data_IF_147621820727
#
_entry.id   IF_147621820727
#
_cell.length_a   1.000
_cell.length_b   1.000
_cell.length_c   1.000
_cell.angle_alpha   90.00
_cell.angle_beta   90.00
_cell.angle_gamma   90.00
#
_symmetry.space_group_name_H-M   'P 1'
#
loop_
_entity.id
_entity.type
_entity.pdbx_description
1 polymer ?
#
# COMPACT_ATOMS: atom_id res chain seq x y z
N UNK A 1 -56.81 -35.13 -7.42
CA UNK A 1 -55.49 -35.86 -7.56
C UNK A 1 -54.28 -35.70 -8.16
N UNK A 2 -53.49 -35.19 -7.26
CA UNK A 2 -52.43 -34.18 -7.71
C UNK A 2 -51.00 -35.20 -8.17
N UNK A 3 -50.90 -34.68 -9.49
CA UNK A 3 -50.11 -35.51 -10.58
C UNK A 3 -48.68 -35.02 -10.43
N UNK A 4 -47.46 -35.75 -9.97
CA UNK A 4 -45.81 -35.38 -9.73
C UNK A 4 -45.65 -35.20 -11.20
N UNK A 5 -44.42 -34.71 -11.65
CA UNK A 5 -43.86 -34.63 -13.08
C UNK A 5 -42.84 -35.65 -12.81
N UNK A 6 -42.29 -36.17 -14.01
CA UNK A 6 -41.10 -36.98 -14.63
C UNK A 6 -40.04 -36.39 -14.43
N UNK A 7 -39.27 -36.74 -13.39
CA UNK A 7 -37.60 -36.09 -13.38
C UNK A 7 -36.09 -36.83 -12.83
N UNK A 8 -35.83 -37.45 -14.06
CA UNK A 8 -34.96 -38.59 -13.94
C UNK A 8 -33.54 -38.15 -12.44
N UNK A 9 -34.19 -38.92 -11.62
CA UNK A 9 -32.96 -39.02 -10.55
C UNK A 9 -32.06 -40.38 -10.48
N UNK A 10 -31.16 -40.66 -11.25
CA UNK A 10 -30.52 -41.94 -10.88
C UNK A 10 -29.81 -41.61 -9.75
N UNK A 11 -29.56 -42.48 -8.78
CA UNK A 11 -29.50 -42.49 -7.30
C UNK A 11 -29.95 -43.21 -6.23
N UNK A 12 -29.87 -44.80 -6.01
CA UNK A 12 -29.24 -45.47 -5.08
C UNK A 12 -30.97 -45.35 -3.95
N UNK A 13 -31.94 -45.21 -4.68
CA UNK A 13 -33.03 -45.10 -3.12
C UNK A 13 -33.36 -46.72 -3.30
N UNK A 14 -33.54 -47.88 -3.87
CA UNK A 14 -33.58 -49.16 -3.88
C UNK A 14 -33.46 -50.29 -3.35
N UNK A 15 -33.09 -50.30 -2.07
CA UNK A 15 -32.66 -50.93 -1.02
C UNK A 15 -33.39 -50.72 0.19
N UNK A 16 -34.76 -51.24 0.55
CA UNK A 16 -35.79 -51.41 1.26
C UNK A 16 -34.87 -51.41 2.84
N UNK A 17 -33.88 -51.78 3.38
CA UNK A 17 -33.23 -51.58 4.42
C UNK A 17 -32.85 -50.24 4.75
N UNK A 18 -32.85 -49.46 3.92
CA UNK A 18 -32.78 -47.74 3.45
C UNK A 18 -33.86 -46.96 4.36
N UNK A 19 -34.43 -47.62 3.74
CA UNK A 19 -36.57 -47.11 3.97
C UNK A 19 -36.91 -47.33 5.41
N UNK A 20 -36.55 -48.44 5.85
CA UNK A 20 -37.03 -49.15 7.32
C UNK A 20 -35.58 -48.30 8.31
N UNK A 21 -34.31 -47.87 7.52
CA UNK A 21 -33.48 -46.75 8.78
C UNK A 21 -33.74 -45.63 9.05
N UNK A 22 -34.87 -45.53 8.00
CA UNK A 22 -34.69 -44.04 7.96
C UNK A 22 -36.51 -43.63 8.33
N UNK A 23 -36.89 -44.61 8.45
CA UNK A 23 -38.59 -44.79 9.50
C UNK A 23 -38.35 -44.77 10.58
N UNK A 24 -37.43 -45.70 11.14
CA UNK A 24 -37.43 -45.70 12.55
C UNK A 24 -36.37 -43.86 12.90
N UNK A 25 -35.89 -43.98 12.66
CA UNK A 25 -35.08 -42.32 13.02
C UNK A 25 -35.87 -41.50 12.83
N UNK A 26 -37.31 -41.44 11.96
CA UNK A 26 -37.99 -40.37 12.62
C UNK A 26 -38.98 -40.60 13.01
N UNK A 27 -39.15 -41.92 13.97
CA UNK A 27 -39.91 -42.09 14.79
C UNK A 27 -39.40 -42.08 16.12
N UNK A 28 -38.03 -41.88 16.29
CA UNK A 28 -37.17 -41.82 17.29
C UNK A 28 -37.22 -40.57 17.58
N UNK A 29 -36.64 -39.67 16.46
CA UNK A 29 -36.03 -38.19 16.73
C UNK A 29 -36.87 -36.60 16.15
N UNK A 30 -37.96 -37.19 15.64
CA UNK A 30 -38.59 -36.33 14.81
C UNK A 30 -37.77 -35.92 13.63
N UNK A 31 -36.80 -36.17 13.12
CA UNK A 31 -36.00 -35.70 12.57
C UNK A 31 -35.42 -36.19 11.32
N UNK A 32 -35.62 -35.93 10.11
CA UNK A 32 -35.26 -36.87 8.64
C UNK A 32 -33.98 -35.82 8.33
N UNK A 33 -33.32 -34.94 8.84
CA UNK A 33 -32.60 -34.23 8.55
C UNK A 33 -31.13 -35.13 8.44
N UNK A 34 -30.17 -34.87 7.63
CA UNK A 34 -28.68 -35.53 7.60
C UNK A 34 -27.87 -35.15 8.48
N UNK A 35 -28.03 -36.13 9.61
CA UNK A 35 -26.75 -35.92 10.63
C UNK A 35 -25.40 -35.08 9.98
N UNK A 36 -24.65 -34.80 10.29
CA UNK A 36 -23.00 -34.42 10.35
C UNK A 36 -22.43 -35.38 10.55
N UNK A 37 -22.05 -35.99 9.17
CA UNK A 37 -20.90 -36.71 9.21
C UNK A 37 -19.53 -36.18 9.99
N UNK A 38 -18.71 -36.83 11.11
CA UNK A 38 -17.48 -36.52 11.18
C UNK A 38 -16.96 -36.85 10.29
N UNK A 39 -15.96 -35.57 9.54
CA UNK A 39 -15.41 -35.72 8.28
C UNK A 39 -13.94 -36.30 8.91
N UNK A 40 -12.99 -36.62 8.01
CA UNK A 40 -11.78 -37.22 8.06
C UNK A 40 -10.88 -36.22 8.80
N UNK A 41 -10.22 -37.09 10.12
CA UNK A 41 -9.42 -36.19 11.03
C UNK A 41 -8.66 -35.96 10.70
N UNK A 42 -8.15 -34.76 11.76
CA UNK A 42 -7.23 -33.77 11.14
C UNK A 42 -5.74 -34.29 11.65
N UNK A 43 -4.66 -34.20 10.45
CA UNK A 43 -3.69 -34.27 10.93
C UNK A 43 -2.83 -34.03 11.78
N UNK A 44 -3.47 -32.49 12.69
CA UNK A 44 -3.04 -31.66 13.16
C UNK A 44 -3.50 -31.61 14.66
N UNK A 45 -2.86 -31.55 15.65
CA UNK A 45 -3.57 -31.19 17.04
C UNK A 45 -4.01 -29.85 17.44
N UNK A 46 -4.63 -29.76 18.19
CA UNK A 46 -4.58 -28.16 18.62
C UNK A 46 -3.32 -27.29 19.19
N UNK A 47 -2.65 -28.42 19.69
CA UNK A 47 -1.32 -27.69 20.36
C UNK A 47 -0.25 -27.15 18.92
N UNK A 48 -0.30 -28.08 18.30
CA UNK A 48 0.34 -28.01 16.49
C UNK A 48 -0.23 -26.81 16.28
N UNK A 49 -1.61 -26.45 16.18
CA UNK A 49 -2.08 -25.59 15.69
C UNK A 49 -2.09 -23.99 16.51
N UNK A 50 -1.98 -24.13 17.36
CA UNK A 50 -1.37 -23.12 18.61
C UNK A 50 0.43 -23.16 18.26
N UNK A 51 0.57 -24.01 18.47
CA UNK A 51 2.43 -23.62 17.59
C UNK A 51 2.85 -22.89 16.90
N UNK A 52 2.10 -23.14 15.55
CA UNK A 52 1.82 -22.94 14.14
C UNK A 52 1.64 -21.14 13.95
N UNK A 53 0.64 -20.60 15.06
CA UNK A 53 0.26 -19.44 14.89
C UNK A 53 1.26 -18.55 15.93
N UNK A 54 1.88 -18.73 17.18
CA UNK A 54 2.65 -18.05 17.59
C UNK A 54 4.24 -18.16 16.96
N UNK A 55 4.52 -19.21 16.57
CA UNK A 55 5.53 -19.19 15.18
C UNK A 55 5.88 -18.01 13.90
N UNK A 56 4.31 -18.40 13.29
CA UNK A 56 4.01 -17.12 12.63
C UNK A 56 3.66 -15.99 12.81
N UNK A 57 3.31 -15.21 13.80
CA UNK A 57 2.99 -14.20 14.68
C UNK A 57 4.43 -13.81 14.75
N UNK A 58 5.43 -14.27 15.81
CA UNK A 58 7.01 -14.11 16.06
C UNK A 58 7.96 -14.09 15.09
N UNK A 59 7.43 -14.79 13.51
CA UNK A 59 8.40 -14.70 12.91
C UNK A 59 7.84 -14.63 11.73
N UNK A 60 6.50 -13.16 11.14
CA UNK A 60 5.35 -13.30 10.31
C UNK A 60 6.55 -13.59 8.60
N UNK A 61 7.68 -13.41 8.44
CA UNK A 61 8.25 -13.53 7.28
C UNK A 61 8.55 -15.37 6.87
N UNK A 62 8.56 -15.74 7.65
CA UNK A 62 8.46 -17.47 7.58
C UNK A 62 7.61 -18.06 6.90
N UNK A 63 8.29 -18.72 5.15
CA UNK A 63 6.82 -19.62 4.86
C UNK A 63 6.16 -20.38 5.10
N UNK A 64 5.18 -20.94 4.76
CA UNK A 64 4.43 -22.13 4.85
C UNK A 64 5.54 -23.43 4.60
N UNK A 65 6.16 -23.34 3.59
CA UNK A 65 7.12 -24.57 4.24
C UNK A 65 8.25 -24.33 4.94
N UNK A 66 8.81 -23.13 5.79
CA UNK A 66 9.45 -23.01 6.48
C UNK A 66 8.68 -23.23 8.30
N UNK A 67 7.29 -22.89 8.33
CA UNK A 67 6.34 -22.91 9.42
C UNK A 67 6.27 -24.88 9.37
N UNK A 68 6.00 -25.41 8.35
CA UNK A 68 5.83 -27.01 7.85
C UNK A 68 7.09 -27.60 8.85
N UNK A 69 8.40 -27.12 8.61
CA UNK A 69 9.77 -27.85 8.69
C UNK A 69 9.72 -27.32 9.95
N UNK A 70 9.50 -26.45 10.45
CA UNK A 70 9.64 -26.08 12.10
C UNK A 70 8.67 -26.85 12.80
N UNK A 71 7.98 -26.96 12.67
CA UNK A 71 7.05 -27.95 13.25
C UNK A 71 7.20 -29.26 13.07
N UNK A 72 7.85 -30.04 12.27
CA UNK A 72 7.91 -31.12 11.56
C UNK A 72 9.16 -31.33 13.03
N UNK A 73 10.18 -30.82 12.90
CA UNK A 73 11.59 -30.61 14.10
C UNK A 73 11.10 -30.75 15.40
N UNK A 74 10.01 -29.65 15.60
CA UNK A 74 9.24 -29.74 16.87
C UNK A 74 8.10 -31.08 17.54
N UNK A 75 7.48 -31.34 16.87
CA UNK A 75 6.41 -32.51 17.16
C UNK A 75 6.34 -33.62 16.11
N UNK A 76 7.40 -33.67 15.41
CA UNK A 76 7.40 -35.29 14.56
C UNK A 76 6.38 -35.06 13.61
N UNK A 77 5.39 -34.27 13.75
CA UNK A 77 4.08 -34.30 13.02
C UNK A 77 4.36 -33.82 11.42
N UNK A 78 4.51 -34.46 9.97
CA UNK A 78 4.39 -34.06 9.06
C UNK A 78 3.75 -33.47 8.14
N UNK A 79 2.97 -31.73 7.93
CA UNK A 79 2.45 -31.58 7.26
C UNK A 79 2.71 -30.90 5.55
N UNK A 80 1.20 -30.78 5.49
CA UNK A 80 1.68 -30.00 4.02
C UNK A 80 1.81 -28.29 3.92
N UNK A 81 2.22 -27.58 3.01
CA UNK A 81 2.46 -25.95 2.98
C UNK A 81 0.87 -25.76 2.43
N UNK A 82 -0.17 -26.26 2.54
CA UNK A 82 -1.40 -26.31 2.16
C UNK A 82 -2.06 -26.45 3.92
N UNK A 83 -1.95 -27.24 4.11
CA UNK A 83 -2.22 -27.75 6.02
C UNK A 83 -2.17 -26.62 6.45
N UNK A 84 -0.69 -25.79 6.33
CA UNK A 84 0.07 -24.84 7.23
C UNK A 84 -1.04 -23.39 7.04
N UNK A 85 -1.60 -23.07 5.73
CA UNK A 85 -2.71 -22.59 5.12
C UNK A 85 -3.86 -22.29 6.03
N UNK A 86 -4.88 -23.59 5.80
CA UNK A 86 -5.84 -24.10 6.47
C UNK A 86 -5.55 -23.55 7.72
N UNK A 87 -4.60 -24.12 8.51
CA UNK A 87 -4.85 -23.77 9.88
C UNK A 87 -4.59 -22.24 10.11
N UNK A 88 -3.92 -21.49 9.21
CA UNK A 88 -3.42 -20.11 10.06
C UNK A 88 -4.74 -19.88 9.42
N UNK A 89 -5.61 -19.57 8.27
CA UNK A 89 -6.66 -19.66 7.62
C UNK A 89 -7.74 -19.36 9.42
N UNK A 90 -7.77 -20.48 9.66
CA UNK A 90 -9.13 -20.91 10.49
C UNK A 90 -8.79 -19.70 11.76
N UNK A 91 -7.57 -19.12 12.20
CA UNK A 91 -7.18 -17.97 12.84
C UNK A 91 -7.18 -16.85 12.17
N UNK A 92 -8.01 -16.74 11.01
CA UNK A 92 -7.78 -15.35 10.53
C UNK A 92 -6.56 -15.02 10.11
N UNK A 93 -5.15 -15.58 9.94
CA UNK A 93 -3.91 -15.11 9.39
C UNK A 93 -3.20 -15.61 7.99
N UNK A 94 -3.44 -14.72 6.96
CA UNK A 94 -3.12 -15.21 5.58
C UNK A 94 -1.89 -13.96 5.00
N UNK A 95 -1.09 -15.04 4.00
CA UNK A 95 0.08 -14.57 3.41
C UNK A 95 -0.38 -13.49 2.50
N UNK A 96 -0.35 -12.03 2.92
CA UNK A 96 -0.11 -11.37 1.82
C UNK A 96 1.16 -10.49 1.94
N UNK A 97 1.09 -9.48 0.74
CA UNK A 97 2.10 -8.37 0.63
C UNK A 97 2.32 -7.81 1.90
N UNK A 98 3.18 -6.87 2.41
CA UNK A 98 3.54 -6.11 3.11
C UNK A 98 3.82 -4.84 2.75
N UNK A 99 3.16 -3.67 3.19
CA UNK A 99 3.46 -2.59 2.65
C UNK A 99 4.88 -1.99 2.84
N UNK A 100 5.31 -1.56 2.20
CA UNK A 100 7.00 -1.31 2.24
C UNK A 100 6.88 0.76 2.73
N UNK A 101 7.38 0.27 4.07
CA UNK A 101 6.87 1.97 4.42
C UNK A 101 8.51 2.48 4.32
N UNK A 102 8.82 3.93 5.33
CA UNK A 102 10.22 4.16 6.04
C UNK A 102 10.27 4.20 7.71
N UNK A 103 10.73 3.33 8.12
CA UNK A 103 10.75 3.24 9.50
C UNK A 103 10.59 4.30 10.39
N UNK A 104 9.67 4.79 10.82
CA UNK A 104 8.95 5.84 11.92
C UNK A 104 10.05 5.63 13.16
N UNK A 105 10.50 6.78 13.82
CA UNK A 105 11.09 6.90 15.15
C UNK A 105 9.78 7.36 16.08
N UNK A 106 9.81 7.32 17.13
CA UNK A 106 8.79 8.33 18.60
C UNK A 106 8.83 9.59 17.88
N UNK A 107 9.93 9.97 17.50
CA UNK A 107 10.00 11.80 16.87
C UNK A 107 9.62 11.97 15.57
N UNK A 108 9.49 11.10 14.91
CA UNK A 108 8.90 11.13 13.44
C UNK A 108 7.02 11.47 13.85
N UNK A 109 6.73 10.28 14.57
CA UNK A 109 5.43 10.39 14.94
C UNK A 109 4.98 11.52 15.61
N UNK A 110 5.59 11.88 16.38
CA UNK A 110 5.25 13.43 17.26
C UNK A 110 5.20 14.75 16.03
N UNK A 111 6.00 14.58 15.61
CA UNK A 111 6.30 15.78 14.27
C UNK A 111 5.23 15.71 13.47
N UNK A 112 5.42 14.34 13.34
CA UNK A 112 3.54 13.95 11.89
C UNK A 112 2.49 14.65 12.36
N UNK A 113 2.18 14.10 13.80
CA UNK A 113 1.05 14.46 14.66
C UNK A 113 0.97 16.03 15.31
N UNK A 114 2.22 16.24 15.46
CA UNK A 114 2.49 18.32 15.69
C UNK A 114 1.49 19.12 14.38
N UNK A 115 2.26 18.55 13.25
CA UNK A 115 2.14 18.89 11.88
C UNK A 115 0.78 18.76 11.31
N UNK A 116 0.26 17.42 11.25
CA UNK A 116 -1.28 17.37 11.39
C UNK A 116 -2.24 18.14 12.34
N UNK A 117 -1.90 18.33 13.26
CA UNK A 117 -3.23 18.95 14.03
C UNK A 117 -3.00 20.65 13.39
N UNK A 118 -1.95 20.79 13.21
CA UNK A 118 -1.96 22.47 12.94
C UNK A 118 -2.84 22.66 11.44
N UNK A 119 -2.20 21.76 10.56
CA UNK A 119 -2.73 22.14 9.39
C UNK A 119 -4.05 21.41 9.29
N UNK A 120 -4.94 20.62 9.99
CA UNK A 120 -5.91 19.78 10.33
C UNK A 120 -7.61 20.79 9.85
N UNK A 121 -7.09 21.56 10.49
CA UNK A 121 -8.48 22.99 10.35
C UNK A 121 -8.47 23.77 8.39
N UNK A 122 -7.18 24.07 8.05
CA UNK A 122 -6.88 24.76 6.93
C UNK A 122 -7.77 24.23 5.70
N UNK A 123 -8.78 25.14 5.08
CA UNK A 123 -9.93 25.25 4.44
C UNK A 123 -9.13 24.64 2.96
N UNK A 124 -10.25 24.15 2.19
CA UNK A 124 -9.80 24.29 0.49
C UNK A 124 -8.69 25.55 -0.18
N UNK A 125 -8.95 26.37 0.42
CA UNK A 125 -8.75 27.65 -0.65
C UNK A 125 -7.21 27.94 -0.16
N UNK A 126 -6.81 27.70 1.32
CA UNK A 126 -5.69 27.58 1.62
C UNK A 126 -4.76 26.73 1.50
N UNK A 127 -5.48 25.31 1.10
CA UNK A 127 -4.41 24.20 0.50
C UNK A 127 -4.48 24.52 -0.95
N UNK A 128 -5.49 25.53 -1.56
CA UNK A 128 -4.96 25.72 -2.96
C UNK A 128 -3.71 26.22 -3.56
N UNK A 129 -3.23 26.97 -2.40
CA UNK A 129 -1.61 27.87 -2.81
C UNK A 129 -0.82 27.20 -2.59
N UNK A 130 -0.94 25.73 -2.11
CA UNK A 130 0.30 24.82 -1.82
C UNK A 130 0.57 24.24 -2.96
N UNK A 131 2.01 24.33 -3.43
CA UNK A 131 2.45 23.12 -4.39
C UNK A 131 3.45 21.73 -3.66
N UNK A 132 2.70 21.00 -3.64
CA UNK A 132 3.38 19.80 -2.94
C UNK A 132 4.31 19.31 -4.19
N UNK A 133 5.69 19.24 -4.00
CA UNK A 133 6.38 18.24 -4.73
C UNK A 133 7.43 17.54 -4.28
N UNK A 134 8.27 16.13 -5.08
CA UNK A 134 8.53 15.46 -4.47
C UNK A 134 9.74 14.56 -5.59
N UNK A 135 10.60 14.22 -5.34
CA UNK A 135 11.29 13.03 -6.45
C UNK A 135 11.01 11.64 -5.73
N UNK A 136 10.96 10.96 -7.32
CA UNK A 136 10.39 9.65 -7.12
C UNK A 136 11.35 8.85 -8.23
N UNK A 137 11.53 7.60 -8.24
CA UNK A 137 12.40 7.03 -9.00
C UNK A 137 11.66 5.58 -9.59
N UNK A 138 11.41 5.93 -11.09
CA UNK A 138 11.21 4.69 -11.84
C UNK A 138 12.20 3.63 -12.72
N UNK A 139 11.82 2.68 -12.98
CA UNK A 139 12.61 1.50 -13.20
C UNK A 139 12.01 0.70 -14.42
N UNK A 140 13.21 0.01 -14.95
CA UNK A 140 12.30 -0.72 -15.94
C UNK A 140 11.84 -2.41 -15.75
N UNK A 141 12.72 -2.90 -14.45
CA UNK A 141 12.75 -3.70 -13.96
C UNK A 141 11.59 -3.44 -12.62
N UNK A 142 10.55 -4.04 -12.16
CA UNK A 142 9.78 -3.58 -11.20
C UNK A 142 10.73 -4.41 -10.24
N UNK A 143 10.83 -3.87 -8.67
CA UNK A 143 11.45 -4.63 -7.27
C UNK A 143 10.70 -5.48 -6.64
N UNK A 144 9.89 -6.63 -7.63
CA UNK A 144 9.31 -7.90 -7.40
C UNK A 144 9.65 -8.81 -6.49
N UNK A 145 10.39 -8.37 -5.36
CA UNK A 145 10.62 -8.82 -4.32
C UNK A 145 9.26 -9.18 -3.82
N UNK A 146 9.12 -10.69 -4.25
CA UNK A 146 7.60 -11.50 -3.88
C UNK A 146 7.68 -12.02 -2.42
N UNK A 147 7.84 -10.84 -1.09
CA UNK A 147 7.69 -11.10 -0.23
C UNK A 147 6.56 -11.43 0.38
N UNK A 148 5.95 -12.19 1.24
CA UNK A 148 4.76 -12.51 2.12
C UNK A 148 4.95 -12.30 3.78
N UNK A 149 3.63 -11.71 4.04
CA UNK A 149 3.96 -11.71 5.65
C UNK A 149 2.93 -12.55 5.91
N UNK A 150 2.49 -13.28 7.16
CA UNK A 150 1.31 -13.35 7.65
C UNK A 150 0.84 -12.33 9.10
N UNK A 151 -0.65 -12.57 8.20
CA UNK A 151 -1.04 -10.62 8.91
C UNK A 151 -2.63 -11.06 9.00
N UNK A 152 -3.17 -10.28 10.35
CA UNK A 152 -4.59 -10.34 10.41
C UNK A 152 -5.27 -9.30 8.83
N UNK A 153 -6.42 -9.17 9.08
CA UNK A 153 -7.33 -8.33 7.94
C UNK A 153 -7.30 -7.35 8.66
N UNK A 154 -7.51 -5.65 8.36
CA UNK A 154 -7.14 -4.36 8.94
C UNK A 154 -5.66 -3.78 9.64
N UNK A 155 -4.90 -4.81 9.73
CA UNK A 155 -3.82 -4.48 10.20
C UNK A 155 -2.92 -4.38 9.32
N UNK A 156 -2.99 -3.51 8.09
CA UNK A 156 -2.33 -3.99 6.99
C UNK A 156 -0.86 -2.36 7.26
N UNK A 157 -1.26 -1.78 7.90
CA UNK A 157 -0.07 -0.29 8.26
C UNK A 157 0.55 -0.43 9.96
N UNK A 158 0.09 -1.67 10.69
CA UNK A 158 1.01 -1.51 11.81
C UNK A 158 2.41 -1.75 11.45
N UNK A 159 3.46 -1.33 12.38
CA UNK A 159 4.56 -1.15 12.02
C UNK A 159 5.36 -2.77 11.64
N UNK A 160 4.68 -3.54 12.56
CA UNK A 160 5.33 -5.17 12.14
C UNK A 160 4.74 -5.98 11.50
N UNK A 161 3.92 -5.11 10.40
CA UNK A 161 3.51 -5.80 9.15
C UNK A 161 4.24 -4.80 7.77
N UNK A 162 4.75 -4.32 8.10
CA UNK A 162 5.52 -3.00 7.21
C UNK A 162 6.89 -3.67 6.98
N UNK A 163 7.29 -3.47 5.43
CA UNK A 163 8.53 -3.62 4.98
C UNK A 163 9.44 -2.04 5.28
N UNK A 164 10.90 -2.01 5.34
CA UNK A 164 11.56 -0.78 4.97
C UNK A 164 11.79 -0.85 3.16
N UNK A 165 11.27 0.35 3.44
CA UNK A 165 11.64 0.65 2.06
C UNK A 165 13.21 0.99 1.86
N UNK A 166 14.03 0.09 1.21
CA UNK A 166 15.25 0.06 1.04
C UNK A 166 16.01 0.99 0.07
N UNK A 167 16.84 2.15 0.19
CA UNK A 167 17.29 3.38 -0.48
C UNK A 167 17.94 2.62 -1.94
N UNK A 168 17.30 3.06 -3.04
CA UNK A 168 17.26 3.10 -4.15
C UNK A 168 18.66 2.30 -4.87
N UNK A 169 18.47 1.01 -5.55
CA UNK A 169 19.93 0.10 -6.07
C UNK A 169 18.92 -0.33 -7.35
N UNK A 170 19.92 0.18 -8.49
CA UNK A 170 19.07 -0.21 -9.73
C UNK A 170 19.26 0.67 -10.47
N UNK A 171 19.51 0.70 -12.18
CA UNK A 171 19.36 1.74 -13.29
C UNK A 171 17.57 2.20 -13.36
N UNK A 172 17.77 3.24 -13.98
CA UNK A 172 16.58 3.89 -13.75
C UNK A 172 15.93 5.34 -13.76
N UNK A 173 15.27 5.89 -14.01
CA UNK A 173 15.03 7.50 -14.17
C UNK A 173 14.69 8.26 -12.72
N UNK A 174 15.65 9.02 -12.30
CA UNK A 174 15.13 9.98 -11.34
C UNK A 174 14.06 11.05 -11.71
N UNK A 175 12.85 11.65 -11.01
CA UNK A 175 11.72 12.23 -11.54
C UNK A 175 11.88 13.19 -10.73
N UNK A 176 11.12 14.76 -11.05
CA UNK A 176 10.76 15.30 -10.40
C UNK A 176 9.47 16.15 -10.52
N UNK A 177 8.40 16.17 -10.06
CA UNK A 177 7.51 17.23 -10.40
C UNK A 177 7.04 17.48 -9.07
N UNK A 178 5.89 18.98 -9.66
CA UNK A 178 5.33 19.70 -8.53
C UNK A 178 3.63 19.37 -8.92
N UNK A 179 2.25 19.75 -8.33
CA UNK A 179 1.06 19.31 -8.11
C UNK A 179 0.87 20.87 -7.40
N UNK A 180 -0.16 21.45 -8.02
CA UNK A 180 -0.82 22.06 -7.12
C UNK A 180 -2.37 22.44 -7.57
N UNK A 181 -3.86 22.49 -6.94
CA UNK A 181 -4.62 22.99 -7.67
C UNK A 181 -5.15 23.26 -8.75
N UNK A 182 -5.77 22.56 -9.77
CA UNK A 182 -6.06 23.24 -10.40
C UNK A 182 -4.62 22.65 -12.15
N UNK A 183 -3.37 23.08 -11.75
CA UNK A 183 -2.13 22.74 -12.52
C UNK A 183 -1.14 21.56 -12.10
N UNK A 184 -0.26 21.50 -12.36
CA UNK A 184 0.94 20.91 -12.62
C UNK A 184 2.03 21.31 -13.20
N UNK A 185 3.25 21.14 -12.70
CA UNK A 185 4.37 21.65 -13.57
C UNK A 185 4.67 20.72 -14.65
N UNK A 186 5.97 20.86 -15.29
CA UNK A 186 6.30 19.47 -16.26
C UNK A 186 7.12 18.84 -15.83
N UNK A 187 6.88 17.92 -16.07
CA UNK A 187 8.11 16.22 -15.09
C UNK A 187 9.58 16.80 -15.62
N UNK A 188 10.28 16.50 -14.79
CA UNK A 188 11.71 17.01 -14.75
C UNK A 188 12.11 15.66 -14.87
N UNK A 189 13.33 15.28 -15.46
CA UNK A 189 13.84 13.74 -15.71
C UNK A 189 15.05 13.36 -15.84
N UNK A 190 15.91 12.88 -14.75
CA UNK A 190 17.26 12.44 -14.76
C UNK A 190 17.78 11.48 -14.65
N UNK A 191 18.96 11.36 -14.61
CA UNK A 191 19.55 10.23 -14.50
C UNK A 191 20.94 10.28 -13.53
N UNK A 192 20.74 11.58 -13.21
CA UNK A 192 21.97 11.77 -12.23
C UNK A 192 21.04 11.95 -10.83
N UNK A 193 22.20 11.75 -9.65
CA UNK A 193 21.57 11.85 -7.93
C UNK A 193 21.30 13.60 -8.26
N UNK A 194 19.72 14.03 -7.63
CA UNK A 194 19.65 15.26 -7.13
C UNK A 194 20.67 16.09 -6.37
N UNK A 195 21.32 16.93 -6.65
CA UNK A 195 22.12 17.98 -5.51
C UNK A 195 21.32 19.14 -4.93
N UNK A 196 22.11 20.16 -4.31
CA UNK A 196 21.70 21.46 -3.96
C UNK A 196 21.90 22.58 -5.59
N UNK A 197 22.59 22.42 -6.21
CA UNK A 197 22.80 23.31 -7.57
C UNK A 197 21.82 22.95 -8.35
N UNK A 198 21.54 21.58 -8.49
CA UNK A 198 20.86 21.33 -9.73
C UNK A 198 19.35 21.27 -9.25
N UNK A 199 18.87 21.61 -7.74
CA UNK A 199 17.74 21.61 -7.15
C UNK A 199 17.28 23.01 -7.50
N UNK A 200 18.18 24.01 -7.29
CA UNK A 200 18.20 25.47 -7.45
C UNK A 200 18.41 25.94 -8.81
N UNK A 201 18.41 25.50 -9.77
CA UNK A 201 18.95 25.66 -11.01
C UNK A 201 17.85 25.31 -11.76
N UNK A 202 17.47 24.20 -11.85
CA UNK A 202 16.72 23.49 -12.31
C UNK A 202 15.01 23.08 -11.73
N UNK A 203 15.14 22.93 -10.47
CA UNK A 203 13.70 22.87 -10.00
C UNK A 203 13.14 23.81 -9.13
N UNK A 204 14.00 25.02 -9.04
CA UNK A 204 13.47 26.04 -8.23
C UNK A 204 13.28 27.32 -9.30
N UNK A 205 14.30 27.34 -10.37
CA UNK A 205 14.49 28.68 -10.87
C UNK A 205 13.53 28.47 -11.96
N UNK A 206 13.55 27.04 -12.70
CA UNK A 206 12.64 26.68 -13.95
C UNK A 206 11.28 25.89 -14.08
N UNK A 207 11.00 25.68 -12.47
CA UNK A 207 9.88 25.04 -12.34
C UNK A 207 9.13 25.53 -11.07
N UNK A 208 9.69 26.24 -10.61
CA UNK A 208 8.89 26.69 -8.61
C UNK A 208 8.62 28.02 -9.27
N UNK A 209 9.20 29.00 -9.65
CA UNK A 209 9.53 30.45 -9.63
C UNK A 209 8.22 30.29 -10.63
N UNK A 210 7.57 30.15 -11.34
CA UNK A 210 7.11 30.32 -12.50
C UNK A 210 5.13 30.45 -11.46
N UNK A 211 5.45 29.22 -10.59
CA UNK A 211 4.02 29.32 -9.85
C UNK A 211 3.97 30.34 -8.91
N UNK A 212 5.24 30.68 -8.36
CA UNK A 212 5.37 31.92 -7.41
C UNK A 212 4.73 33.32 -8.53
N UNK A 213 4.98 33.53 -9.03
CA UNK A 213 4.94 34.81 -9.98
C UNK A 213 3.23 34.93 -10.58
N UNK A 214 2.64 33.26 -10.69
CA UNK A 214 1.63 33.17 -11.39
C UNK A 214 0.48 33.19 -9.45
N UNK A 215 0.88 32.62 -8.92
CA UNK A 215 0.33 33.39 -7.43
C UNK A 215 0.50 34.07 -6.71
N UNK A 216 1.14 34.70 -6.76
CA UNK A 216 1.29 35.85 -5.55
C UNK A 216 2.18 35.63 -4.45
N UNK A 217 1.90 36.50 -3.45
CA UNK A 217 2.42 36.50 -2.04
C UNK A 217 1.58 34.97 -1.38
N UNK A 218 0.49 34.33 -1.94
CA UNK A 218 -0.12 33.66 -1.02
C UNK A 218 0.53 32.23 -1.16
N UNK A 219 1.54 31.93 -2.21
CA UNK A 219 2.22 30.33 -2.80
C UNK A 219 2.93 30.07 -1.40
N UNK A 220 2.69 28.73 -1.21
CA UNK A 220 3.70 27.98 -0.34
C UNK A 220 4.05 26.80 -1.35
N UNK A 221 5.57 26.84 -0.59
CA UNK A 221 6.24 25.60 -1.66
C UNK A 221 6.41 24.65 -0.68
N UNK A 222 6.22 23.18 -1.24
CA UNK A 222 6.17 22.12 0.06
C UNK A 222 7.36 21.29 -0.25
N UNK A 223 8.69 21.01 -0.11
CA UNK A 223 9.67 20.06 -0.32
C UNK A 223 9.87 19.05 0.74
N UNK A 224 10.64 17.75 0.66
CA UNK A 224 10.79 17.03 1.82
C UNK A 224 11.86 17.27 2.21
N UNK A 225 12.29 17.13 3.43
CA UNK A 225 13.80 17.76 4.26
C UNK A 225 15.00 16.95 3.57
N UNK A 226 15.04 16.84 2.22
CA UNK A 226 16.02 16.38 2.35
C UNK A 226 17.38 16.87 2.15
N UNK A 227 18.73 16.38 2.20
CA UNK A 227 19.77 17.02 1.88
C UNK A 227 20.22 18.31 0.93
N UNK A 228 19.61 17.94 -0.40
CA UNK A 228 19.90 18.53 -1.37
C UNK A 228 19.08 20.11 -1.24
N UNK A 229 17.71 19.86 -0.36
CA UNK A 229 16.87 21.07 -0.24
C UNK A 229 16.70 22.19 0.72
N UNK A 230 17.96 21.14 1.50
CA UNK A 230 18.69 22.27 2.95
C UNK A 230 20.16 23.13 2.55
N UNK A 231 20.62 22.88 1.41
CA UNK A 231 21.78 23.23 1.24
C UNK A 231 21.51 25.17 1.18
N UNK A 232 22.53 25.96 1.48
CA UNK A 232 22.66 26.92 1.91
C UNK A 232 21.97 28.06 0.54
N UNK A 233 22.80 27.20 -0.66
CA UNK A 233 21.90 28.22 -1.83
C UNK A 233 21.00 27.74 -2.58
N UNK A 234 19.83 26.96 -1.96
CA UNK A 234 18.72 26.60 -1.91
C UNK A 234 18.03 27.61 -0.85
N UNK A 235 18.17 27.81 0.15
CA UNK A 235 17.56 28.63 1.13
C UNK A 235 17.79 30.17 0.63
N UNK A 236 19.22 30.33 0.23
CA UNK A 236 19.25 31.77 -0.48
C UNK A 236 18.32 32.33 -1.53
N UNK A 237 18.18 31.18 -2.64
CA UNK A 237 17.26 31.20 -3.62
C UNK A 237 15.97 31.30 -3.24
N UNK A 238 15.26 30.75 -2.02
CA UNK A 238 14.34 30.64 -2.20
C UNK A 238 14.13 32.66 -1.42
N UNK A 239 14.77 32.44 -0.51
CA UNK A 239 14.77 34.00 0.26
C UNK A 239 14.50 35.06 -1.17
N UNK A 240 15.35 34.71 -2.05
CA UNK A 240 15.73 35.44 -3.35
C UNK A 240 14.69 36.48 -3.93
N UNK A 241 13.89 34.92 -4.52
CA UNK A 241 12.46 35.07 -4.81
C UNK A 241 11.16 34.94 -3.94
N UNK A 242 11.14 35.65 -2.91
CA UNK A 242 9.99 35.58 -1.85
C UNK A 242 10.00 34.37 -1.98
N UNK A 243 10.08 33.23 -2.04
CA UNK A 243 8.89 31.61 -1.97
C UNK A 243 9.02 31.17 -0.74
N UNK A 244 7.98 31.12 0.32
CA UNK A 244 8.07 30.69 1.18
C UNK A 244 7.91 29.11 1.25
N UNK A 245 8.52 28.97 2.03
CA UNK A 245 8.20 27.50 2.56
C UNK A 245 7.75 26.80 3.19
N UNK A 246 6.72 25.78 2.99
CA UNK A 246 6.01 25.17 3.94
C UNK A 246 6.76 24.37 4.66
N UNK A 247 6.59 24.17 6.11
CA UNK A 247 6.85 23.09 7.30
C UNK A 247 6.93 22.06 6.78
N UNK A 248 7.74 20.96 7.02
CA UNK A 248 7.11 19.62 6.56
C UNK A 248 7.46 18.75 7.40
N UNK A 249 7.02 17.44 7.90
CA UNK A 249 7.39 16.84 8.73
C UNK A 249 8.46 15.58 8.35
N UNK A 250 9.79 15.01 8.60
CA UNK A 250 10.32 14.23 7.68
C UNK A 250 9.70 12.74 7.95
N UNK A 251 9.77 11.93 6.68
CA UNK A 251 9.78 10.53 6.57
C UNK A 251 8.41 10.27 6.57
N UNK A 252 7.28 11.60 5.77
CA UNK A 252 5.98 11.29 5.76
C UNK A 252 5.88 11.44 4.21
N UNK A 253 5.96 10.21 3.34
CA UNK A 253 5.19 10.09 1.88
C UNK A 253 3.83 10.17 1.74
N UNK A 254 3.23 9.25 2.99
CA UNK A 254 2.08 9.24 2.80
C UNK A 254 1.01 10.75 3.13
N UNK A 255 1.74 11.28 3.44
CA UNK A 255 0.90 13.01 3.47
C UNK A 255 1.12 13.48 2.47
N UNK A 256 1.98 13.17 1.28
CA UNK A 256 2.37 13.61 0.22
C UNK A 256 1.73 13.68 -0.82
N UNK A 257 0.44 14.18 -1.23
CA UNK A 257 -0.48 13.71 -1.89
C UNK A 257 0.15 13.38 -3.82
N UNK A 258 1.42 14.06 -3.70
CA UNK A 258 1.76 14.03 -5.04
C UNK A 258 2.31 12.14 -4.84
N UNK A 259 2.63 11.12 -3.68
CA UNK A 259 3.11 9.86 -3.93
C UNK A 259 2.26 8.74 -4.95
N UNK A 260 0.48 9.45 -4.47
CA UNK A 260 -0.58 8.71 -5.45
C UNK A 260 -0.69 8.97 -7.18
N UNK A 261 -0.25 10.47 -7.25
CA UNK A 261 0.11 10.93 -8.39
C UNK A 261 1.33 9.93 -8.99
N UNK A 262 2.61 9.72 -8.38
CA UNK A 262 3.50 8.57 -8.82
C UNK A 262 3.25 6.90 -8.75
N UNK A 263 2.17 6.73 -8.36
CA UNK A 263 1.46 5.37 -8.05
C UNK A 263 0.57 5.66 -9.84
N UNK A 264 -0.17 6.31 -9.53
CA UNK A 264 -1.11 6.50 -10.67
C UNK A 264 -0.18 6.64 -12.17
N UNK A 265 0.75 6.90 -12.51
CA UNK A 265 1.99 7.14 -13.95
C UNK A 265 2.16 5.99 -13.40
N UNK A 266 3.09 4.89 -12.32
CA UNK A 266 3.48 3.63 -12.53
C UNK A 266 2.66 2.66 -13.51
N UNK A 267 1.39 3.05 -12.54
CA UNK A 267 -0.02 1.87 -13.13
C UNK A 267 -0.15 2.51 -14.85
N UNK A 268 -0.27 3.53 -15.29
CA UNK A 268 -0.26 4.12 -16.36
C UNK A 268 0.80 3.42 -17.25
N UNK A 269 2.05 3.91 -17.58
CA UNK A 269 3.33 3.11 -17.82
C UNK A 269 2.72 1.78 -17.88
N UNK A 270 2.49 0.65 -16.70
CA UNK A 270 2.52 -0.56 -16.79
C UNK A 270 1.67 -1.06 -17.85
N UNK A 271 0.21 -0.54 -18.03
CA UNK A 271 -0.90 -0.63 -18.58
C UNK A 271 -0.61 -0.11 -20.30
N UNK A 272 0.39 0.52 -20.56
CA UNK A 272 1.12 0.80 -22.22
C UNK A 272 1.27 -0.32 -22.96
N UNK A 273 0.77 -0.22 -24.43
CA UNK A 273 0.66 -0.98 -25.11
C UNK A 273 1.44 -0.61 -26.56
N UNK A 274 2.81 -1.27 -27.12
CA UNK A 274 4.11 -1.37 -26.03
C UNK A 274 4.00 -1.12 -24.55
N UNK A 275 4.65 -1.89 -23.86
CA UNK A 275 5.06 -1.49 -22.63
C UNK A 275 6.70 -1.40 -22.66
N UNK A 276 7.46 0.03 -22.08
CA UNK A 276 8.31 0.34 -22.50
C UNK A 276 9.64 -0.69 -22.52
N UNK A 277 10.59 -0.83 -22.87
CA UNK A 277 11.38 -1.96 -23.09
C UNK A 277 12.61 -1.17 -22.63
N UNK A 278 13.27 -0.13 -23.07
CA UNK A 278 14.38 1.05 -22.71
C UNK A 278 14.21 1.87 -22.20
N UNK A 279 15.38 2.16 -21.45
CA UNK A 279 15.39 3.39 -20.71
C UNK A 279 15.01 4.75 -21.40
N UNK A 280 15.27 4.77 -23.00
CA UNK A 280 14.91 5.88 -23.65
C UNK A 280 13.52 5.70 -23.84
N UNK A 281 12.68 4.84 -23.95
CA UNK A 281 11.34 4.65 -24.33
C UNK A 281 10.50 5.00 -23.19
N UNK A 282 11.20 4.48 -21.99
CA UNK A 282 10.87 4.81 -20.32
C UNK A 282 10.66 6.43 -20.08
N UNK A 283 11.34 6.81 -20.35
CA UNK A 283 12.03 8.63 -20.30
C UNK A 283 10.81 8.90 -21.12
N UNK A 284 10.74 8.72 -22.26
CA UNK A 284 9.51 9.56 -23.01
C UNK A 284 8.04 8.96 -22.77
N UNK A 285 7.58 8.01 -22.20
CA UNK A 285 6.59 7.06 -21.84
C UNK A 285 6.22 8.01 -20.34
N UNK A 286 7.42 8.37 -19.23
CA UNK A 286 6.86 9.46 -18.21
C UNK A 286 6.78 10.53 -18.42
N UNK A 287 7.05 11.29 -19.52
CA UNK A 287 6.78 12.41 -20.08
C UNK A 287 5.41 12.84 -20.53
N UNK A 288 5.07 11.58 -21.59
CA UNK A 288 4.04 11.42 -22.11
C UNK A 288 2.59 11.18 -20.94
N UNK A 289 2.50 10.17 -20.25
CA UNK A 289 1.99 10.06 -19.63
C UNK A 289 1.63 10.81 -17.93
N UNK A 290 2.56 11.56 -17.64
CA UNK A 290 2.27 12.71 -16.78
C UNK A 290 1.36 13.63 -17.33
N UNK A 291 1.40 14.22 -18.82
CA UNK A 291 0.62 15.04 -19.20
C UNK A 291 -0.76 14.23 -19.50
N UNK A 292 -1.03 13.00 -19.19
CA UNK A 292 -2.43 12.27 -19.80
C UNK A 292 -2.62 12.42 -18.70
N UNK A 293 -2.52 12.30 -16.89
CA UNK A 293 -3.03 12.34 -15.84
C UNK A 293 -3.89 13.60 -16.19
N UNK A 294 -5.67 12.84 -15.54
CA UNK A 294 -6.18 13.81 -15.57
C UNK A 294 -5.97 15.11 -14.47
N UNK A 295 -6.56 16.40 -14.55
CA UNK A 295 -5.92 17.24 -13.42
C UNK A 295 -7.39 17.16 -12.44
N UNK A 296 -8.12 16.73 -12.43
CA UNK A 296 -9.21 16.56 -11.21
C UNK A 296 -9.02 15.47 -10.34
N UNK A 297 -7.79 14.37 -10.99
CA UNK A 297 -7.39 13.63 -10.39
C UNK A 297 -6.55 13.87 -9.05
N UNK A 298 -5.81 14.78 -10.06
CA UNK A 298 -4.49 15.32 -8.85
C UNK A 298 -5.26 16.19 -8.10
N UNK A 299 -6.51 16.73 -8.30
CA UNK A 299 -7.31 18.10 -7.54
C UNK A 299 -7.57 17.03 -6.24
N UNK A 300 -8.67 15.98 -6.44
CA UNK A 300 -9.41 15.78 -5.41
C UNK A 300 -8.11 14.84 -4.69
N UNK A 301 -6.85 14.27 -4.69
CA UNK A 301 -6.03 14.17 -3.94
C UNK A 301 -5.27 15.33 -3.29
N UNK A 302 -5.37 16.59 -3.89
CA UNK A 302 -4.80 17.72 -2.63
C UNK A 302 -6.26 17.70 -1.81
N UNK A 303 -7.47 18.01 -2.46
CA UNK A 303 -8.56 18.26 -1.54
C UNK A 303 -8.64 17.52 -0.24
N UNK A 304 -7.78 16.06 -0.85
CA UNK A 304 -8.11 15.10 0.17
C UNK A 304 -7.52 15.38 1.88
N UNK A 305 -6.38 16.48 1.34
CA UNK A 305 -5.32 17.23 2.57
C UNK A 305 -6.06 16.79 4.48
N UNK A 306 -7.25 17.56 4.11
CA UNK A 306 -8.03 17.77 5.59
C UNK A 306 -7.91 16.67 6.10
N UNK A 307 -8.70 15.25 5.64
CA UNK A 307 -8.60 13.60 5.65
C UNK A 307 -7.58 12.94 5.94
N UNK A 308 -6.59 13.18 5.48
CA UNK A 308 -4.92 12.65 5.59
C UNK A 308 -4.59 13.58 7.01
N UNK A 309 -4.53 14.45 7.44
CA UNK A 309 -4.28 14.99 8.39
C UNK A 309 -5.12 14.12 9.86
N UNK A 310 -6.67 14.43 9.54
CA UNK A 310 -7.07 13.23 10.67
C UNK A 310 -6.96 11.94 10.65
N UNK A 311 -6.80 11.35 9.64
CA UNK A 311 -6.12 9.98 9.69
C UNK A 311 -4.77 9.69 10.53
N UNK A 312 -4.00 10.73 10.61
CA UNK A 312 -2.46 11.16 11.20
C UNK A 312 -2.50 11.14 12.28
N UNK A 313 -3.67 11.97 12.66
CA UNK A 313 -4.22 12.43 13.72
C UNK A 313 -4.53 10.94 14.62
N UNK A 314 -5.17 10.51 14.29
CA UNK A 314 -6.15 9.09 14.42
C UNK A 314 -5.26 8.26 14.65
N UNK A 315 -3.92 7.88 13.81
CA UNK A 315 -2.89 6.99 14.23
C UNK A 315 -2.41 7.22 15.17
N UNK A 316 -1.74 8.79 15.71
CA UNK A 316 -1.27 8.73 16.68
C UNK A 316 0.29 9.63 15.92
N UNK A 317 0.25 9.98 14.64
CA UNK A 317 1.87 10.24 13.67
C UNK A 317 2.32 8.92 12.94
N UNK A 318 1.66 7.60 12.95
CA UNK A 318 1.92 6.65 12.79
C UNK A 318 1.49 6.73 11.25
N UNK A 319 1.95 5.56 9.99
CA UNK A 319 1.52 5.24 9.03
C UNK A 319 0.01 4.73 9.16
N UNK A 320 -0.56 5.75 7.81
CA UNK A 320 -1.64 5.93 7.36
C UNK A 320 -2.62 5.46 6.00
N UNK A 321 -3.57 4.73 5.41
CA UNK A 321 -3.87 4.43 4.22
C UNK A 321 -3.53 4.91 3.13
N UNK A 322 -3.10 6.07 3.17
CA UNK A 322 -3.25 7.25 2.58
C UNK A 322 -1.38 7.23 1.54
#
# INVERSE_FOLDING_TARGET
>A
MWTYPAGSIRGTWNRPECLTRLSQRFQDDGNMSRCYSTGRPRVTTPNEDRYLAVTAKRNRRSTASDLSRQLSSATGTRVSRQTVYRRLGHIVLYARRPVRCVPLTATHCRQQLAWSREYTFWTPQQWSCVMFSYESRFSLQSDSRRTFIWKAPGTRYHQENTIERHRYGGAGWLVWGGIILGSRTDLHVQSVTMTGHIYRDVILEQHVRLFRGAMGAEFLFMDDNARPHRANIVDECLQSEDITRMDWPAYSPDLNPIEHVWDMLGRRITARQPPPTCLPELRRALLDEWCNIPQDQIDNLILSMPRRCKAYIASSGRHTPY
#
